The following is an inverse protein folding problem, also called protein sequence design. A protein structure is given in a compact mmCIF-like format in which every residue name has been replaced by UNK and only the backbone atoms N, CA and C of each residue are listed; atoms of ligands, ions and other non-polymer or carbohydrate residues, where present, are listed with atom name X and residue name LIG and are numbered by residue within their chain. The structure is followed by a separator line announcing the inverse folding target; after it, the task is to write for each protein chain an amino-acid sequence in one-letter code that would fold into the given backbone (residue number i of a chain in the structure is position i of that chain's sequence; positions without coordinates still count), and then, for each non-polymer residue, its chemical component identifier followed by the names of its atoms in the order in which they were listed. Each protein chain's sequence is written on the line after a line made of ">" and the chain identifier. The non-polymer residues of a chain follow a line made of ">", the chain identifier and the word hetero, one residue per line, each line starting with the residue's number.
data_IF_930019682658
#
_entry.id   IF_930019682658
#
_cell.length_a   1.000
_cell.length_b   1.000
_cell.length_c   1.000
_cell.angle_alpha   90.00
_cell.angle_beta   90.00
_cell.angle_gamma   90.00
#
_symmetry.space_group_name_H-M   'P 1'
#
loop_
_entity.id
_entity.type
_entity.pdbx_description
1 polymer ?
#
# COMPACT_ATOMS: atom_id res chain seq x y z
N UNK A 1 10.44 1.35 -18.69
CA UNK A 1 10.04 0.30 -18.18
C UNK A 1 10.69 0.21 -16.87
N UNK A 2 12.28 0.83 -16.61
CA UNK A 2 12.95 0.75 -15.21
C UNK A 2 12.11 1.84 -14.23
N UNK A 3 12.21 2.51 -14.42
CA UNK A 3 11.48 4.13 -13.99
C UNK A 3 10.45 3.84 -13.38
N UNK A 4 9.53 3.41 -14.01
CA UNK A 4 7.67 2.77 -13.56
C UNK A 4 7.77 1.99 -12.59
N UNK A 5 8.77 1.19 -12.82
CA UNK A 5 8.83 0.09 -11.40
C UNK A 5 9.62 0.81 -10.20
N UNK A 6 10.69 1.55 -10.81
CA UNK A 6 11.20 2.42 -9.47
C UNK A 6 10.04 3.47 -8.69
N UNK A 7 9.28 3.50 -9.77
CA UNK A 7 7.94 4.53 -9.33
C UNK A 7 7.21 4.04 -7.85
N UNK A 8 6.37 2.84 -8.60
CA UNK A 8 6.76 2.00 -7.62
C UNK A 8 6.70 1.48 -6.43
N UNK A 9 7.82 1.06 -6.48
CA UNK A 9 9.04 0.13 -5.59
C UNK A 9 8.94 1.75 -4.10
N UNK A 10 9.21 3.31 -4.88
CA UNK A 10 9.47 4.61 -4.18
C UNK A 10 7.87 4.17 -3.16
N UNK A 11 6.19 4.55 -3.63
CA UNK A 11 4.79 3.71 -3.04
C UNK A 11 4.72 3.17 -2.59
N UNK A 12 5.35 1.49 -2.72
CA UNK A 12 4.92 0.68 -1.67
C UNK A 12 6.35 1.04 -0.19
N UNK A 13 7.42 1.29 -0.64
CA UNK A 13 8.44 1.69 0.73
C UNK A 13 8.09 2.61 1.18
N UNK A 14 7.33 4.05 1.01
CA UNK A 14 6.70 4.72 1.57
C UNK A 14 5.53 4.04 2.48
N UNK A 15 4.41 3.19 2.23
CA UNK A 15 3.48 2.24 2.82
C UNK A 15 4.31 1.92 3.95
N UNK A 16 5.15 1.43 3.36
CA UNK A 16 6.64 -0.15 4.70
C UNK A 16 7.07 1.15 5.33
N UNK A 17 7.47 1.96 5.47
CA UNK A 17 7.89 3.35 6.34
C UNK A 17 6.78 4.16 7.60
N UNK A 18 5.36 4.16 6.65
CA UNK A 18 4.61 4.54 7.34
C UNK A 18 4.10 3.44 8.30
N UNK A 19 4.06 2.28 7.97
CA UNK A 19 4.07 0.88 8.84
C UNK A 19 5.17 1.20 10.26
N UNK A 20 5.97 1.23 9.71
CA UNK A 20 7.39 1.35 11.15
C UNK A 20 7.36 2.23 11.56
N UNK A 21 6.83 3.11 11.12
CA UNK A 21 6.34 4.32 12.24
C UNK A 21 5.49 4.38 13.04
N UNK A 22 4.32 3.57 13.15
CA UNK A 22 3.27 3.16 13.86
C UNK A 22 3.61 2.04 14.75
N UNK A 23 3.17 2.67 16.07
CA UNK A 23 3.07 1.47 17.31
C UNK A 23 2.44 0.71 17.20
N UNK A 24 2.37 -0.42 17.53
CA UNK A 24 1.57 -1.36 17.51
C UNK A 24 0.17 -1.16 18.06
N UNK A 25 0.38 -0.44 19.18
CA UNK A 25 -1.23 -0.23 20.33
C UNK A 25 -1.81 1.15 19.74
N UNK A 26 -1.40 2.02 18.43
CA UNK A 26 -2.05 2.84 17.66
C UNK A 26 -2.62 2.34 16.35
N UNK A 27 -2.36 0.83 16.17
CA UNK A 27 -3.09 -0.05 14.81
C UNK A 27 -4.55 0.05 15.21
N UNK A 28 -5.00 0.16 15.97
CA UNK A 28 -6.62 -0.29 16.42
C UNK A 28 -7.31 1.83 16.57
N UNK A 29 -6.67 2.46 16.27
CA UNK A 29 -6.99 3.94 16.26
C UNK A 29 -7.77 4.01 15.39
N UNK A 30 -9.03 4.76 15.08
CA UNK A 30 -9.71 4.75 14.06
C UNK A 30 -10.52 6.27 14.24
N UNK A 31 -11.00 6.69 13.33
CA UNK A 31 -11.90 7.87 13.14
C UNK A 31 -13.42 7.18 13.28
N UNK A 32 -13.76 8.48 14.29
CA UNK A 32 -15.39 7.94 14.61
C UNK A 32 -16.26 7.72 13.15
N UNK A 33 -15.98 7.77 12.39
CA UNK A 33 -16.34 7.25 10.71
C UNK A 33 -15.40 6.91 9.96
N UNK A 34 -15.05 5.89 10.26
CA UNK A 34 -14.20 5.21 9.15
C UNK A 34 -13.24 4.02 9.27
N UNK A 35 -11.47 3.77 8.60
CA UNK A 35 -11.26 2.38 8.86
C UNK A 35 -10.49 2.82 9.91
N UNK A 36 -10.12 1.82 10.98
CA UNK A 36 -8.76 1.96 11.86
C UNK A 36 -7.37 1.87 10.87
N UNK A 37 -6.28 2.54 11.93
CA UNK A 37 -4.82 2.64 10.93
C UNK A 37 -4.77 1.19 10.35
N UNK A 38 -5.20 -0.07 11.34
CA UNK A 38 -4.79 -1.17 10.35
C UNK A 38 -5.54 -1.76 9.62
N UNK A 39 -6.95 -1.11 9.74
CA UNK A 39 -7.85 -1.29 8.32
C UNK A 39 -7.87 -0.74 6.79
N UNK A 40 -7.07 0.53 7.28
CA UNK A 40 -6.30 1.60 5.99
C UNK A 40 -5.23 0.54 5.57
N UNK A 41 -4.65 0.12 5.81
CA UNK A 41 -3.23 -0.60 5.40
C UNK A 41 -3.16 -1.99 5.28
N UNK A 42 -4.39 -2.74 5.64
CA UNK A 42 -5.19 -3.73 5.41
C UNK A 42 -6.06 -3.54 4.03
N UNK A 43 -6.38 -2.21 4.06
CA UNK A 43 -7.49 -1.99 2.82
C UNK A 43 -6.45 -1.88 1.62
N UNK A 44 -5.09 -1.22 1.47
CA UNK A 44 -4.20 -1.09 0.77
C UNK A 44 -3.35 -2.85 0.07
N UNK A 45 -3.54 -3.41 1.17
CA UNK A 45 -3.03 -5.04 0.96
C UNK A 45 -4.48 -5.61 0.01
N UNK A 46 -5.32 -6.04 0.58
CA UNK A 46 -6.42 -6.61 0.15
C UNK A 46 -6.70 -5.81 -1.62
N UNK A 47 -6.81 -4.57 -1.40
CA UNK A 47 -7.11 -3.65 -2.86
C UNK A 47 -5.86 -4.91 -4.15
N UNK A 48 -4.84 -4.34 -3.74
CA UNK A 48 -3.55 -5.22 -3.98
C UNK A 48 -4.24 -6.82 -4.98
N UNK A 49 -4.59 -7.21 -3.92
CA UNK A 49 -4.96 -9.19 -4.22
C UNK A 49 -5.95 -8.75 -5.07
N UNK A 50 -7.23 -8.02 -4.91
CA UNK A 50 -8.10 -7.84 -5.97
C UNK A 50 -7.34 -7.66 -6.86
N UNK A 51 -6.49 -6.74 -7.46
CA UNK A 51 -6.21 -6.73 -9.14
C UNK A 51 -5.60 -8.04 -9.72
N UNK A 52 -4.49 -8.61 -8.28
CA UNK A 52 -3.65 -9.68 -8.48
C UNK A 52 -4.80 -10.95 -9.29
N UNK A 53 -5.94 -11.11 -8.46
CA UNK A 53 -6.79 -11.96 -8.28
C UNK A 53 -7.28 -12.05 -10.10
N UNK A 54 -7.61 -10.59 -10.79
CA UNK A 54 -8.35 -10.65 -11.90
C UNK A 54 -7.27 -10.96 -12.97
N UNK A 55 -6.05 -10.01 -12.85
CA UNK A 55 -4.78 -9.89 -13.94
C UNK A 55 -4.05 -10.88 -13.97
N UNK A 56 -3.29 -11.58 -12.55
CA UNK A 56 -2.33 -12.44 -12.34
C UNK A 56 -2.67 -13.71 -11.61
N UNK A 57 -3.26 -14.27 -11.58
CA UNK A 57 -3.69 -15.63 -10.53
C UNK A 57 -2.97 -16.29 -10.24
N UNK A 58 -2.25 -16.39 -10.93
CA UNK A 58 -0.58 -17.03 -10.13
C UNK A 58 0.14 -16.60 -9.42
N UNK A 59 0.52 -15.20 -9.33
CA UNK A 59 0.92 -14.28 -8.60
C UNK A 59 0.01 -13.93 -7.34
N UNK A 60 -1.73 -14.12 -7.25
CA UNK A 60 -2.58 -14.40 -6.25
C UNK A 60 -2.36 -15.53 -4.84
N UNK A 61 -1.98 -16.61 -5.73
CA UNK A 61 -2.00 -17.61 -5.18
C UNK A 61 -0.97 -17.82 -3.80
N UNK A 62 -0.13 -17.09 -3.82
CA UNK A 62 1.26 -17.00 -3.12
C UNK A 62 0.50 -15.76 -1.65
N UNK A 63 -0.91 -15.05 -2.02
CA UNK A 63 -1.07 -14.38 -1.45
C UNK A 63 -2.37 -14.28 -0.23
N UNK A 64 -2.53 -13.90 1.10
CA UNK A 64 -3.51 -14.06 2.16
C UNK A 64 -3.85 -13.04 2.71
N UNK A 65 -5.33 -12.51 1.79
CA UNK A 65 -6.25 -11.66 2.81
C UNK A 65 -6.23 -11.59 4.42
N UNK A 66 -6.66 -9.79 4.49
CA UNK A 66 -7.31 -9.92 6.36
C UNK A 66 -8.27 -9.37 5.93
N UNK A 67 -8.97 -11.01 6.65
CA UNK A 67 -10.35 -10.75 6.70
C UNK A 67 -10.72 -10.56 7.83
N UNK A 68 -10.72 -10.27 9.04
CA UNK A 68 -10.75 -9.63 10.38
C UNK A 68 -9.91 -8.87 10.87
N UNK A 69 -10.14 -7.76 11.58
CA UNK A 69 -9.09 -7.41 12.78
C UNK A 69 -9.53 -7.93 14.41
N UNK A 70 -8.31 -7.94 15.06
CA UNK A 70 -7.32 -6.51 15.09
C UNK A 70 -6.41 -7.29 14.03
N UNK A 71 -5.30 -6.54 13.90
CA UNK A 71 -4.22 -7.14 12.69
C UNK A 71 -2.97 -6.86 13.19
N UNK A 72 -2.17 -8.28 13.18
CA UNK A 72 -0.67 -8.12 14.07
C UNK A 72 0.33 -7.22 13.23
N UNK A 73 1.32 -6.15 13.88
CA UNK A 73 1.90 -5.59 13.17
C UNK A 73 2.97 -6.18 12.08
N UNK A 74 3.72 -7.72 12.85
CA UNK A 74 4.49 -8.29 12.26
C UNK A 74 3.51 -8.79 10.80
N UNK A 75 2.62 -9.33 11.04
CA UNK A 75 1.86 -9.93 10.05
C UNK A 75 1.34 -8.96 8.76
N UNK A 76 1.07 -7.47 9.22
CA UNK A 76 0.78 -6.36 8.21
C UNK A 76 1.86 -6.26 7.07
N UNK A 77 3.19 -5.70 8.29
CA UNK A 77 4.27 -5.57 7.68
C UNK A 77 4.89 -7.27 6.34
N UNK A 78 5.04 -8.18 7.02
CA UNK A 78 5.18 -9.44 5.66
C UNK A 78 4.14 -9.29 4.48
N UNK A 79 2.91 -8.94 4.84
CA UNK A 79 1.94 -8.90 3.91
C UNK A 79 1.48 -8.11 3.15
N UNK A 80 2.10 -6.86 3.30
CA UNK A 80 2.39 -5.51 2.34
C UNK A 80 3.54 -5.34 1.33
N UNK A 81 4.66 -6.03 2.27
CA UNK A 81 6.08 -6.11 1.42
C UNK A 81 5.57 -7.46 0.58
N UNK A 82 4.74 -8.43 0.47
CA UNK A 82 4.54 -9.56 -0.13
C UNK A 82 3.74 -9.17 -1.13
N UNK A 83 2.69 -8.27 -1.45
CA UNK A 83 1.65 -7.65 -1.81
C UNK A 83 2.57 -7.00 -2.92
N UNK A 84 3.31 -6.02 -2.37
CA UNK A 84 4.25 -5.19 -3.14
C UNK A 84 4.92 -5.58 -4.23
N UNK A 85 5.60 -6.65 -3.91
CA UNK A 85 6.51 -7.72 -4.41
C UNK A 85 5.56 -8.24 -6.10
N UNK A 86 4.42 -8.61 -5.74
CA UNK A 86 3.45 -9.20 -6.71
C UNK A 86 2.84 -8.32 -7.30
N UNK A 87 2.54 -7.01 -6.89
CA UNK A 87 2.31 -5.85 -8.03
C UNK A 87 3.17 -5.59 -8.99
N UNK A 88 4.66 -5.27 -8.16
CA UNK A 88 6.12 -5.67 -9.38
C UNK A 88 6.05 -6.33 -10.46
N UNK A 89 5.97 -7.20 -10.29
CA UNK A 89 6.20 -8.21 -10.91
C UNK A 89 4.69 -8.45 -11.74
N UNK A 90 3.68 -8.02 -11.74
CA UNK A 90 2.37 -7.62 -12.56
C UNK A 90 2.67 -6.62 -13.53
N UNK A 91 3.48 -5.33 -13.17
CA UNK A 91 3.54 -4.64 -13.59
C UNK A 91 4.94 -4.88 -14.65
N UNK A 92 6.03 -5.50 -14.16
CA UNK A 92 6.86 -5.91 -14.88
C UNK A 92 6.39 -7.07 -16.20
N UNK A 93 5.25 -7.66 -15.89
CA UNK A 93 4.92 -8.58 -17.51
C UNK A 93 4.23 -7.07 -18.51
N UNK A 94 3.78 -6.21 -17.95
CA UNK A 94 3.52 -5.33 -18.78
C UNK A 94 4.61 -5.23 -19.68
N UNK A 95 5.53 -5.37 -19.42
CA UNK A 95 7.11 -4.89 -20.62
C UNK A 95 7.33 -3.53 -20.99
N UNK A 96 6.54 -2.36 -21.13
CA UNK A 96 6.42 -1.25 -21.54
C UNK A 96 5.17 -0.16 -20.47
N UNK A 97 5.14 0.91 -20.19
CA UNK A 97 4.13 1.64 -19.57
C UNK A 97 2.60 1.93 -20.47
N UNK A 98 3.30 1.47 -21.66
CA UNK A 98 2.05 1.47 -22.36
C UNK A 98 0.95 0.25 -23.02
N UNK A 99 1.73 -0.73 -22.04
CA UNK A 99 1.80 -2.31 -21.64
C UNK A 99 0.07 -2.60 -21.31
N UNK A 100 -0.30 -3.29 -21.31
CA UNK A 100 -1.47 -3.90 -20.36
C UNK A 100 -1.60 -4.60 -19.26
N UNK A 101 -2.54 -4.36 -18.53
CA UNK A 101 -2.99 -4.59 -17.32
C UNK A 101 -4.69 -5.29 -17.69
N UNK A 102 -4.63 -7.04 -17.43
CA UNK A 102 -5.85 -7.54 -17.49
C UNK A 102 -7.12 -6.94 -16.33
N UNK A 103 -8.31 -6.24 -17.14
CA UNK A 103 -8.89 -5.57 -16.52
C UNK A 103 -9.59 -4.22 -16.13
N UNK A 104 -7.82 -3.67 -16.08
CA UNK A 104 -7.73 -2.44 -16.00
C UNK A 104 -7.32 -1.80 -17.48
N UNK A 105 -8.02 -0.10 -17.58
CA UNK A 105 -7.71 0.53 -18.95
C UNK A 105 -7.13 1.91 -18.23
N UNK A 106 -6.41 2.48 -19.22
CA UNK A 106 -5.92 2.19 -20.26
C UNK A 106 -4.33 1.11 -20.65
N UNK A 107 -3.98 1.67 -19.36
CA UNK A 107 -2.60 0.50 -19.54
C UNK A 107 -1.67 0.94 -18.61
N UNK A 108 -0.56 0.14 -18.68
CA UNK A 108 0.06 0.11 -17.02
C UNK A 108 0.52 1.34 -16.14
N UNK A 109 0.95 2.49 -16.96
CA UNK A 109 1.33 3.54 -16.33
C UNK A 109 0.21 4.15 -15.96
N UNK A 110 -0.46 3.96 -16.35
CA UNK A 110 -2.16 4.80 -15.30
C UNK A 110 -2.63 3.92 -14.31
N UNK A 111 -2.57 2.26 -14.76
CA UNK A 111 -2.22 1.54 -13.37
C UNK A 111 -1.42 1.80 -12.09
N UNK A 112 0.07 2.02 -12.53
CA UNK A 112 0.70 2.30 -11.41
C UNK A 112 0.32 3.98 -10.82
N UNK A 113 -0.18 4.70 -11.38
CA UNK A 113 -0.60 5.95 -11.03
C UNK A 113 -2.00 5.79 -10.62
N UNK A 114 -2.47 4.97 -10.45
CA UNK A 114 -3.77 4.56 -9.83
C UNK A 114 -4.00 4.04 -8.70
N UNK A 115 -2.67 2.99 -8.04
CA UNK A 115 -2.35 2.66 -6.97
C UNK A 115 -1.48 3.91 -6.16
N UNK A 116 -1.01 3.98 -6.60
CA UNK A 116 0.21 5.50 -6.09
C UNK A 116 -1.05 6.51 -5.26
N UNK A 117 -2.23 6.91 -6.32
CA UNK A 117 -3.49 7.77 -5.65
C UNK A 117 -4.27 7.19 -4.73
N UNK A 118 -4.75 6.22 -4.79
CA UNK A 118 -5.32 5.11 -4.08
C UNK A 118 -4.69 4.74 -2.17
N UNK A 119 -3.41 4.51 -2.61
CA UNK A 119 -2.43 4.76 -1.68
C UNK A 119 -1.98 5.52 -0.60
N UNK A 120 -2.02 6.62 -1.33
CA UNK A 120 -1.67 8.09 -1.00
C UNK A 120 -3.24 8.48 0.02
N UNK A 121 -4.21 8.12 -0.61
CA UNK A 121 -5.20 8.24 0.51
C UNK A 121 -5.26 7.95 1.46
N UNK A 122 -5.03 6.48 1.48
CA UNK A 122 -5.15 5.46 2.94
C UNK A 122 -3.74 5.35 3.99
N UNK A 123 -2.67 6.55 3.10
CA UNK A 123 -1.86 7.50 4.25
C UNK A 123 -2.06 8.91 4.44
N UNK A 124 -2.75 9.03 4.05
CA UNK A 124 -3.46 10.43 4.55
C UNK A 124 -4.77 10.15 5.88
N UNK A 125 -5.90 8.54 5.32
CA UNK A 125 -6.54 8.51 6.51
C UNK A 125 -5.54 7.75 7.51
N UNK A 126 -4.65 7.33 7.57
CA UNK A 126 -4.17 7.10 9.09
C UNK A 126 -3.32 7.66 9.84
N UNK A 127 -2.89 9.17 8.54
CA UNK A 127 -2.43 10.16 9.82
C UNK A 127 -3.42 10.99 10.19
N UNK A 128 -4.64 11.39 9.49
CA UNK A 128 -5.27 12.14 10.17
C UNK A 128 -6.22 11.10 11.65
N UNK A 129 -5.98 10.00 11.45
CA UNK A 129 -6.41 9.12 12.38
C UNK A 129 -6.03 9.15 13.88
N UNK A 130 -4.63 9.62 13.46
CA UNK A 130 -3.16 9.32 14.48
C UNK A 130 -3.38 10.91 14.99
N UNK A 131 -3.46 12.21 14.40
CA UNK A 131 -3.81 13.23 15.16
C UNK A 131 -4.92 13.73 15.67
N UNK A 132 -6.19 13.03 15.18
CA UNK A 132 -7.22 13.17 15.68
C UNK A 132 -7.13 12.05 17.25
N UNK A 133 -6.81 11.13 16.87
CA UNK A 133 -6.59 10.75 18.55
C UNK A 133 -5.64 11.10 19.47
N UNK A 134 -4.71 12.23 19.26
CA UNK A 134 -4.00 12.75 19.82
C UNK A 134 -2.36 12.41 19.84
N UNK A 135 -2.27 11.56 19.08
CA UNK A 135 -0.84 10.48 19.04
C UNK A 135 -0.56 10.79 17.54
N UNK A 136 -0.56 11.95 16.67
CA UNK A 136 0.87 11.94 15.85
C UNK A 136 1.76 11.36 15.53
N UNK A 137 2.41 11.37 14.21
CA UNK A 137 3.59 11.05 14.03
C UNK A 137 4.32 11.90 14.26
N UNK A 138 5.52 11.66 15.06
CA UNK A 138 6.86 12.58 15.17
C UNK A 138 7.05 13.04 14.01
N UNK A 139 7.95 13.95 13.70
CA UNK A 139 8.24 14.90 12.89
C UNK A 139 8.83 14.21 11.27
N UNK A 140 9.95 13.71 12.34
CA UNK A 140 10.97 12.72 11.03
C UNK A 140 9.76 11.85 10.52
N UNK A 141 9.12 10.76 10.88
CA UNK A 141 8.44 10.35 10.65
C UNK A 141 7.37 11.02 9.15
N UNK A 142 6.72 11.79 9.75
CA UNK A 142 5.64 13.01 8.66
C UNK A 142 6.35 13.22 7.58
N UNK A 143 7.75 13.97 7.76
CA UNK A 143 8.57 14.75 6.79
C UNK A 143 9.10 13.21 5.56
N UNK A 144 9.20 12.44 6.57
CA UNK A 144 10.15 11.57 5.72
C UNK A 144 9.28 9.99 4.49
N UNK A 145 8.05 10.78 4.98
CA UNK A 145 7.04 9.80 3.60
C UNK A 145 7.25 10.94 2.59
N UNK A 146 7.86 12.11 2.77
CA UNK A 146 8.01 12.96 1.28
C UNK A 146 9.37 12.55 0.94
N UNK A 147 10.35 12.29 1.50
CA UNK A 147 11.88 12.08 0.84
C UNK A 147 12.20 11.05 0.26
N UNK A 148 11.58 10.72 -1.05
CA UNK A 148 11.27 9.54 -2.12
C UNK A 148 12.24 9.22 -2.70
N UNK A 149 13.73 10.22 -2.70
CA UNK A 149 14.90 10.11 -3.04
C UNK A 149 15.97 9.36 -1.64
N UNK A 150 15.26 9.31 -0.89
CA UNK A 150 16.37 8.80 0.47
C UNK A 150 15.58 7.64 1.35
N UNK A 151 14.17 7.58 1.12
CA UNK A 151 13.49 6.24 1.82
C UNK A 151 13.67 5.53 0.79
#
# INVERSE_FOLDING_TARGET
>A
MEALLDTWRINDRINRYLLDSIPPEALATALSKGKSVSGNLTHIHNVRLMWLKAAAPDLHEGQTKFDKEPVDHAALTERITSSGMAIEELVRRAGTPDGKIKGFKPHAAAFVGYLIAHESFHRAMVEIALRQAGIPLDDKSAYGAWEWGSR
#
